data_IF_296381237725
#
_entry.id   IF_296381237725
#
_cell.length_a   1.000
_cell.length_b   1.000
_cell.length_c   1.000
_cell.angle_alpha   90.00
_cell.angle_beta   90.00
_cell.angle_gamma   90.00
#
_symmetry.space_group_name_H-M   'P 1'
#
loop_
_entity.id
_entity.type
_entity.pdbx_description
1 polymer ?
#
# COMPACT_ATOMS: atom_id res chain seq x y z
N UNK A 1 28.69 13.24 -6.52
CA UNK A 1 27.76 14.59 -6.31
C UNK A 1 26.62 14.27 -4.44
N UNK A 2 26.49 14.67 -4.19
CA UNK A 2 25.72 14.37 -3.17
C UNK A 2 24.14 13.97 -3.47
N UNK A 3 23.18 13.23 -2.96
CA UNK A 3 21.90 12.36 -3.44
C UNK A 3 20.86 13.17 -2.39
N UNK A 4 19.65 13.54 -2.27
CA UNK A 4 18.94 13.79 -2.15
C UNK A 4 18.19 12.97 -1.06
N UNK A 5 17.56 12.80 -0.02
CA UNK A 5 16.94 12.22 0.30
C UNK A 5 16.28 11.09 -0.17
N UNK A 6 15.28 11.48 -0.49
CA UNK A 6 14.21 10.63 -1.61
C UNK A 6 15.52 9.83 -2.99
N UNK A 7 16.34 10.34 -3.60
CA UNK A 7 17.65 9.60 -3.90
C UNK A 7 18.12 8.68 -3.05
N UNK A 8 18.37 8.76 -1.74
CA UNK A 8 18.82 7.77 -1.03
C UNK A 8 18.23 6.39 -0.85
N UNK A 9 17.11 6.98 -0.62
CA UNK A 9 15.73 6.00 -0.64
C UNK A 9 15.51 5.09 -1.87
N UNK A 10 15.24 5.64 -3.11
CA UNK A 10 14.91 5.02 -4.13
C UNK A 10 16.80 4.47 -4.59
N UNK A 11 17.68 4.77 -4.41
CA UNK A 11 18.82 4.19 -4.71
C UNK A 11 19.11 2.90 -3.66
N UNK A 12 18.64 2.65 -2.73
CA UNK A 12 18.46 1.09 -1.52
C UNK A 12 17.91 0.76 -2.01
N UNK A 13 16.30 1.07 -2.33
CA UNK A 13 15.61 -0.14 -2.67
C UNK A 13 15.55 -0.48 -4.33
N UNK A 14 16.61 0.30 -4.82
CA UNK A 14 16.69 -0.22 -6.50
C UNK A 14 18.29 -0.87 -6.45
N UNK A 15 18.80 -1.49 -5.52
CA UNK A 15 20.06 -2.29 -5.03
C UNK A 15 21.36 -1.49 -5.72
N UNK A 16 20.99 -0.17 -6.48
CA UNK A 16 21.83 0.97 -7.22
C UNK A 16 22.76 1.77 -6.42
N UNK A 17 23.98 2.23 -6.42
CA UNK A 17 24.51 3.57 -5.58
C UNK A 17 24.17 4.68 -5.56
N UNK A 18 23.82 5.07 -6.72
CA UNK A 18 22.78 5.94 -7.07
C UNK A 18 21.98 6.57 -7.50
N UNK A 19 21.23 6.82 -7.68
CA UNK A 19 19.69 7.39 -8.57
C UNK A 19 19.74 9.07 -9.07
N UNK A 20 19.19 9.42 -10.22
CA UNK A 20 19.23 10.56 -10.74
C UNK A 20 17.76 10.83 -11.63
N UNK A 21 17.13 12.08 -11.54
CA UNK A 21 16.27 12.78 -11.74
C UNK A 21 16.29 12.31 -13.40
N UNK A 22 15.05 11.62 -14.02
CA UNK A 22 14.47 10.80 -15.04
C UNK A 22 14.86 9.32 -15.13
N UNK A 23 15.79 8.85 -14.33
CA UNK A 23 15.98 7.24 -14.28
C UNK A 23 14.58 6.50 -14.70
N UNK A 24 14.57 5.40 -14.71
CA UNK A 24 14.13 4.45 -14.64
C UNK A 24 14.34 3.53 -14.36
N UNK A 25 13.60 2.94 -12.96
CA UNK A 25 14.56 1.76 -11.85
C UNK A 25 13.26 1.02 -12.05
N UNK A 26 13.74 -0.16 -10.94
CA UNK A 26 13.07 -1.00 -10.49
C UNK A 26 13.48 -1.17 -8.81
N UNK A 27 12.47 -0.94 -7.84
CA UNK A 27 12.72 -0.66 -6.69
C UNK A 27 11.85 -1.65 -5.83
N UNK A 28 12.28 -2.51 -5.02
CA UNK A 28 11.42 -2.88 -4.27
C UNK A 28 10.34 -2.32 -3.11
N UNK A 29 9.61 -2.99 -2.90
CA UNK A 29 8.69 -1.78 -2.14
C UNK A 29 8.29 -2.41 -0.24
N UNK A 30 8.37 -1.57 0.49
CA UNK A 30 8.46 -2.46 1.83
C UNK A 30 6.94 -2.28 1.75
N UNK A 31 5.98 -1.05 1.25
CA UNK A 31 4.43 -1.48 1.81
C UNK A 31 3.84 -1.01 0.83
N UNK A 32 2.38 -2.05 0.41
CA UNK A 32 1.39 -1.24 -0.18
C UNK A 32 0.60 -1.15 0.33
N UNK A 33 -0.13 0.27 0.40
CA UNK A 33 -1.32 0.21 1.82
C UNK A 33 -3.27 0.34 0.14
N UNK A 34 -4.01 -0.01 1.04
CA UNK A 34 -5.13 0.29 0.66
C UNK A 34 -6.45 0.93 1.28
N UNK A 35 -7.80 1.00 1.35
CA UNK A 35 -8.30 1.02 1.84
C UNK A 35 -10.25 0.59 1.54
N UNK A 36 -11.13 0.93 1.87
CA UNK A 36 -12.09 0.63 1.87
C UNK A 36 -13.11 0.98 0.26
N UNK A 37 -12.29 2.23 0.14
CA UNK A 37 -12.48 3.00 -1.10
C UNK A 37 -12.07 2.11 -2.42
N UNK A 38 -10.94 2.00 -2.58
CA UNK A 38 -9.96 2.37 -3.13
C UNK A 38 -9.01 0.46 -3.73
N UNK A 39 -9.36 -0.05 -2.20
CA UNK A 39 -9.20 -1.18 -2.13
C UNK A 39 -9.56 -2.22 -3.66
N UNK A 40 -10.95 -1.80 -3.03
CA UNK A 40 -12.16 -2.68 -4.20
C UNK A 40 -11.59 -2.78 -5.21
N UNK A 41 -11.60 -2.04 -5.86
CA UNK A 41 -10.82 -2.14 -7.57
C UNK A 41 -10.18 -2.07 -7.94
N UNK A 42 -8.84 -2.23 -6.63
CA UNK A 42 -7.83 -2.77 -6.88
C UNK A 42 -7.59 -4.49 -6.61
N UNK A 43 -8.40 -4.80 -6.02
CA UNK A 43 -8.73 -6.59 -5.88
C UNK A 43 -9.41 -7.10 -7.28
N UNK A 44 -10.36 -6.37 -7.88
CA UNK A 44 -10.73 -6.51 -9.17
C UNK A 44 -9.96 -6.70 -10.39
N UNK A 45 -9.09 -5.51 -10.40
CA UNK A 45 -7.96 -5.08 -11.28
C UNK A 45 -6.74 -6.30 -11.09
N UNK A 46 -6.73 -6.88 -9.62
CA UNK A 46 -5.64 -7.83 -9.27
C UNK A 46 -6.24 -9.38 -9.84
N UNK A 47 -7.40 -9.65 -10.22
CA UNK A 47 -8.11 -10.88 -10.18
C UNK A 47 -8.51 -11.06 -11.78
N UNK A 48 -8.65 -10.22 -12.18
CA UNK A 48 -8.98 -9.97 -14.07
C UNK A 48 -7.71 -10.38 -14.45
N UNK A 49 -6.68 -9.23 -14.16
CA UNK A 49 -4.70 -9.46 -14.68
C UNK A 49 -4.62 -11.41 -14.54
N UNK A 50 -5.27 -12.21 -13.76
CA UNK A 50 -5.42 -13.42 -12.96
C UNK A 50 -4.03 -13.88 -12.33
N UNK A 51 -3.63 -12.78 -11.76
CA UNK A 51 -2.46 -13.22 -10.74
C UNK A 51 -3.07 -13.94 -9.20
N UNK A 52 -2.88 -14.76 -9.10
CA UNK A 52 -2.61 -16.07 -8.20
C UNK A 52 -1.91 -15.86 -7.01
N UNK A 53 -1.36 -15.02 -6.68
CA UNK A 53 -0.73 -14.88 -5.51
C UNK A 53 -0.23 -13.32 -5.28
N UNK A 54 -0.10 -12.72 -3.73
CA UNK A 54 0.42 -11.59 -3.63
C UNK A 54 1.77 -12.11 -3.42
N UNK A 55 2.98 -11.24 -4.05
CA UNK A 55 4.95 -11.49 -4.26
C UNK A 55 4.94 -11.81 -2.42
N UNK A 56 4.14 -10.74 -1.70
CA UNK A 56 4.46 -10.63 -0.25
C UNK A 56 3.21 -9.99 0.57
N UNK A 57 2.59 -10.94 1.37
CA UNK A 57 1.51 -10.75 1.81
C UNK A 57 1.84 -9.73 3.20
N UNK A 58 2.63 -9.33 3.79
CA UNK A 58 3.05 -9.10 4.88
C UNK A 58 3.42 -7.55 4.54
N UNK A 59 4.12 -7.19 2.85
CA UNK A 59 4.21 -5.87 3.01
C UNK A 59 2.57 -5.22 2.48
N UNK A 60 1.47 -5.97 2.61
CA UNK A 60 0.59 -5.58 1.96
C UNK A 60 -0.22 -5.01 3.02
N UNK A 61 -1.06 -4.10 2.67
CA UNK A 61 -2.25 -3.74 4.37
C UNK A 61 -3.16 -2.87 3.86
N UNK A 62 -4.31 -3.25 4.47
CA UNK A 62 -5.42 -2.93 4.10
C UNK A 62 -6.31 -2.54 5.32
N UNK A 63 -6.85 -1.16 5.35
CA UNK A 63 -7.36 -0.60 6.53
C UNK A 63 -8.75 -0.28 5.91
N UNK A 64 -9.92 -0.83 6.85
CA UNK A 64 -11.32 -0.31 6.66
C UNK A 64 -11.61 0.61 7.37
N UNK A 65 -11.43 2.13 7.07
CA UNK A 65 -11.35 3.40 7.76
C UNK A 65 -12.11 4.32 7.04
N UNK A 66 -12.75 4.12 5.74
CA UNK A 66 -13.66 5.46 5.21
C UNK A 66 -15.09 4.96 5.62
N UNK A 67 -15.39 3.23 5.16
CA UNK A 67 -16.77 3.30 5.27
C UNK A 67 -17.06 2.31 6.57
N UNK A 68 -15.99 2.34 7.55
CA UNK A 68 -16.85 2.00 8.63
C UNK A 68 -17.02 2.36 9.77
N UNK A 69 -17.69 2.71 10.87
CA UNK A 69 -18.80 1.87 10.50
C UNK A 69 -19.66 2.00 9.10
N UNK A 70 -20.43 0.87 8.66
CA UNK A 70 -20.93 0.99 6.83
C UNK A 70 -21.98 1.44 7.74
N UNK A 71 -22.81 2.73 6.78
CA UNK A 71 -23.73 3.80 6.65
C UNK A 71 -24.86 2.52 5.68
N UNK A 72 -24.64 2.00 4.81
CA UNK A 72 -25.49 1.13 4.06
C UNK A 72 -24.78 -0.08 3.53
N UNK A 73 -25.47 -0.87 2.72
CA UNK A 73 -25.14 -2.25 1.83
C UNK A 73 -24.24 -2.03 1.38
N UNK A 74 -24.13 -0.94 0.42
CA UNK A 74 -23.18 -0.68 -0.47
C UNK A 74 -21.30 -0.82 -0.04
N UNK A 75 -21.29 0.05 0.90
CA UNK A 75 -20.21 0.43 1.81
C UNK A 75 -19.81 -0.76 2.52
N UNK A 76 -20.92 -1.87 2.95
CA UNK A 76 -20.91 -2.74 3.91
C UNK A 76 -19.90 -3.83 2.62
N UNK A 77 -20.81 -4.22 1.63
CA UNK A 77 -20.20 -5.32 0.15
C UNK A 77 -18.76 -4.68 -0.23
N UNK A 78 -18.45 -3.10 -0.29
CA UNK A 78 -16.97 -2.94 -0.58
C UNK A 78 -15.87 -3.49 0.87
N UNK A 79 -16.46 -3.38 1.73
CA UNK A 79 -15.49 -3.83 2.82
C UNK A 79 -15.67 -5.73 2.75
N UNK A 80 -16.23 -6.33 2.57
CA UNK A 80 -16.74 -7.46 2.42
C UNK A 80 -16.16 -8.19 1.52
N UNK A 81 -15.69 -7.24 0.21
CA UNK A 81 -15.01 -7.71 -0.86
C UNK A 81 -13.44 -7.42 -0.19
N UNK A 82 -13.01 -6.80 0.17
CA UNK A 82 -11.52 -6.71 0.67
C UNK A 82 -11.06 -8.06 1.92
N UNK A 83 -12.01 -7.90 2.77
CA UNK A 83 -11.93 -9.11 3.78
C UNK A 83 -11.99 -10.17 3.07
N UNK A 84 -12.81 -10.38 2.05
CA UNK A 84 -12.86 -11.92 1.41
C UNK A 84 -11.16 -12.18 0.54
N UNK A 85 -10.99 -10.48 -0.07
CA UNK A 85 -9.65 -10.50 -0.59
C UNK A 85 -8.48 -11.32 0.36
N UNK A 86 -8.27 -10.41 1.45
CA UNK A 86 -7.50 -10.38 2.78
C UNK A 86 -7.37 -11.81 3.38
N UNK A 87 -8.71 -12.68 3.54
CA UNK A 87 -8.52 -13.62 3.58
C UNK A 87 -8.15 -14.90 2.49
N UNK A 88 -8.39 -14.87 1.66
CA UNK A 88 -7.83 -15.56 -0.07
C UNK A 88 -6.73 -15.76 0.31
N UNK A 89 -5.57 -13.96 0.08
CA UNK A 89 -4.46 -13.99 -0.13
C UNK A 89 -3.17 -13.78 1.19
N UNK A 90 -3.98 -13.95 2.30
CA UNK A 90 -3.25 -14.18 3.06
C UNK A 90 -2.72 -12.86 3.87
N UNK A 91 -3.20 -11.85 3.75
CA UNK A 91 -2.72 -10.51 4.12
C UNK A 91 -3.26 -10.18 5.26
N UNK A 92 -2.17 -10.38 6.40
CA UNK A 92 -2.20 -10.02 7.70
C UNK A 92 -2.40 -9.14 8.19
N UNK A 93 -2.14 -7.77 7.40
CA UNK A 93 -1.95 -6.59 7.86
C UNK A 93 -3.08 -5.94 7.35
N UNK A 94 -4.41 -6.78 7.69
CA UNK A 94 -5.79 -6.36 7.75
C UNK A 94 -6.50 -5.88 8.79
N UNK A 95 -6.71 -4.75 8.39
CA UNK A 95 -7.50 -3.98 10.01
C UNK A 95 -8.73 -3.47 9.44
N UNK A 96 -9.79 -4.72 10.34
CA UNK A 96 -11.35 -4.44 10.06
C UNK A 96 -12.12 -3.84 11.58
N UNK A 97 -13.26 -3.73 11.39
CA UNK A 97 -13.60 -3.30 12.29
C UNK A 97 -13.54 -3.66 13.78
N UNK A 98 -13.05 -3.16 14.65
CA UNK A 98 -12.40 -3.37 16.01
C UNK A 98 -11.30 -3.70 15.72
N UNK A 99 -10.25 -3.33 15.25
CA UNK A 99 -8.93 -3.13 15.00
C UNK A 99 -8.71 -1.88 13.82
N UNK A 100 -9.55 -1.55 13.17
CA UNK A 100 -8.71 -0.30 12.63
C UNK A 100 -8.72 0.99 13.05
N UNK A 101 -8.01 1.97 12.55
CA UNK A 101 -7.78 2.90 13.04
C UNK A 101 -7.62 4.26 11.58
N UNK A 102 -7.82 5.39 11.71
CA UNK A 102 -7.24 6.15 10.69
C UNK A 102 -5.92 5.55 10.27
N UNK A 103 -5.92 5.35 8.78
CA UNK A 103 -4.97 4.57 8.21
C UNK A 103 -3.59 5.35 8.34
N UNK A 104 -3.45 6.40 7.71
CA UNK A 104 -1.99 7.12 8.16
C UNK A 104 -1.66 7.56 9.29
N UNK A 105 -2.32 7.10 10.60
CA UNK A 105 -1.76 7.28 11.87
C UNK A 105 -1.48 5.62 12.11
N UNK A 106 -2.45 4.70 11.66
CA UNK A 106 -3.05 3.44 12.44
C UNK A 106 -0.98 2.53 11.83
N UNK A 107 -0.65 3.11 10.64
CA UNK A 107 0.66 1.51 9.63
C UNK A 107 1.63 2.71 10.74
N UNK A 108 1.93 3.60 11.36
CA UNK A 108 3.09 4.37 11.90
C UNK A 108 2.72 3.41 13.26
N UNK A 109 1.74 3.80 13.70
CA UNK A 109 2.00 3.16 15.40
C UNK A 109 1.65 1.80 15.54
N UNK A 110 1.65 0.79 14.13
CA UNK A 110 1.92 -0.39 14.33
C UNK A 110 3.10 -0.73 14.03
N UNK A 111 4.18 0.20 13.75
CA UNK A 111 5.83 0.16 13.21
C UNK A 111 5.57 -0.54 11.78
N UNK A 112 4.46 -0.46 10.86
CA UNK A 112 4.32 -1.11 10.00
C UNK A 112 5.23 -0.18 8.69
N UNK A 113 5.57 1.52 9.02
CA UNK A 113 6.08 2.46 8.21
C UNK A 113 6.79 3.38 9.29
N UNK A 114 7.65 3.48 8.41
CA UNK A 114 9.04 4.15 9.19
C UNK A 114 10.14 4.92 8.45
N UNK A 115 11.36 5.28 8.90
CA UNK A 115 12.13 5.92 8.23
C UNK A 115 13.09 5.39 7.02
N UNK A 116 13.30 5.47 5.97
CA UNK A 116 13.92 5.05 5.13
C UNK A 116 12.99 4.31 4.11
N UNK A 117 11.81 4.13 4.57
CA UNK A 117 11.04 3.23 3.74
C UNK A 117 9.83 3.36 2.15
N UNK A 118 10.05 2.63 1.31
CA UNK A 118 9.38 3.12 -0.10
C UNK A 118 7.57 2.35 -0.28
N UNK A 119 7.32 3.47 -0.11
CA UNK A 119 5.96 3.02 0.67
C UNK A 119 4.80 3.92 -0.89
N UNK A 120 3.58 2.32 -1.55
CA UNK A 120 2.83 2.76 -2.45
C UNK A 120 1.70 2.67 -1.66
N UNK A 121 0.41 3.87 -2.27
CA UNK A 121 -1.05 3.39 -1.80
C UNK A 121 -1.68 3.92 -2.44
N UNK A 122 -2.82 3.08 -2.64
CA UNK A 122 -4.64 3.79 -3.63
C UNK A 122 -5.20 4.97 -2.84
N UNK A 123 -4.17 5.83 -1.99
CA UNK A 123 -4.90 6.87 -1.62
C UNK A 123 -4.14 8.03 -1.72
N UNK A 124 -4.76 9.41 -2.03
CA UNK A 124 -4.10 10.30 -2.33
C UNK A 124 -3.08 11.17 -1.51
N UNK A 125 -3.26 10.56 0.17
CA UNK A 125 -3.01 10.69 1.42
C UNK A 125 -1.60 10.50 2.04
N UNK A 126 -1.41 9.33 0.48
CA UNK A 126 0.19 8.23 0.93
C UNK A 126 1.15 9.39 1.17
N UNK A 127 1.22 10.22 0.58
CA UNK A 127 2.47 10.59 0.50
C UNK A 127 2.79 11.15 2.17
N UNK A 128 1.56 11.29 2.77
CA UNK A 128 1.91 11.88 4.45
C UNK A 128 2.94 11.37 4.91
N UNK A 129 3.63 9.84 4.72
CA UNK A 129 4.71 9.05 5.42
C UNK A 129 5.91 10.12 5.14
N UNK A 130 6.37 10.75 4.58
CA UNK A 130 6.95 11.56 4.08
C UNK A 130 7.38 12.32 5.34
N UNK A 131 6.57 12.98 6.16
CA UNK A 131 6.77 13.33 7.24
C UNK A 131 7.53 12.59 8.37
N UNK A 132 7.46 11.19 8.09
CA UNK A 132 8.47 10.29 9.20
C UNK A 132 9.67 9.98 8.12
N UNK A 133 9.95 10.31 7.14
CA UNK A 133 11.25 10.25 6.73
C UNK A 133 10.92 9.18 5.52
N UNK A 134 10.19 8.74 5.31
CA UNK A 134 9.86 7.29 4.05
C UNK A 134 9.22 8.06 3.22
N UNK A 135 9.60 7.23 1.37
CA UNK A 135 9.55 7.84 0.55
C UNK A 135 8.20 6.99 0.20
N UNK A 136 6.64 8.06 0.15
CA UNK A 136 5.53 7.39 -0.44
C UNK A 136 5.08 8.59 -0.96
N UNK A 137 4.08 7.80 -1.71
CA UNK A 137 3.13 8.52 -2.75
C UNK A 137 2.15 7.76 -2.78
N UNK A 138 1.01 8.23 -3.29
CA UNK A 138 -0.18 7.61 -4.44
C UNK A 138 -0.06 7.30 -5.91
N UNK A 139 -0.74 6.14 -5.67
CA UNK A 139 -0.79 5.81 -7.22
C UNK A 139 -2.31 5.33 -7.31
N UNK A 140 -2.65 4.38 -8.56
CA UNK A 140 -3.84 4.13 -8.94
C UNK A 140 -4.02 2.72 -8.43
N UNK A 141 -5.49 2.08 -8.40
CA UNK A 141 -5.33 0.85 -7.75
C UNK A 141 -5.25 -0.17 -8.55
N UNK A 142 -4.72 0.12 -10.33
CA UNK A 142 -4.50 -0.66 -11.23
C UNK A 142 -2.82 -0.96 -10.74
N UNK A 143 -2.25 0.56 -10.34
CA UNK A 143 -0.56 -0.09 -9.98
C UNK A 143 -0.54 -0.02 -8.50
N UNK A 144 -1.34 -0.36 -7.38
CA UNK A 144 -1.92 -0.70 -6.49
C UNK A 144 -1.65 -2.53 -6.88
N UNK A 145 -2.42 -2.96 -8.02
CA UNK A 145 -2.76 -3.94 -8.01
C UNK A 145 -1.36 -4.86 -8.26
N UNK A 146 -0.53 -4.25 -9.06
CA UNK A 146 1.17 -4.56 -9.89
C UNK A 146 1.73 -4.50 -8.66
N UNK A 147 1.99 -3.52 -7.51
CA UNK A 147 2.49 -3.27 -6.63
C UNK A 147 2.19 -4.66 -5.41
N UNK A 148 1.06 -5.50 -5.62
CA UNK A 148 1.06 -6.10 -4.70
C UNK A 148 1.59 -7.68 -5.40
N UNK A 149 1.67 -7.68 -6.63
CA UNK A 149 2.03 -8.94 -7.29
C UNK A 149 3.68 -9.21 -7.46
N UNK A 150 4.28 -8.00 -7.89
CA UNK A 150 5.58 -7.61 -8.13
C UNK A 150 6.21 -7.23 -6.86
N UNK A 151 5.54 -6.39 -5.68
CA UNK A 151 6.23 -6.28 -4.85
C UNK A 151 7.43 -4.80 -4.59
#
# INVERSE_FOLDING_TARGET
>A
MGMTMSQKILAYHAGLESVKAGQLINAELDMVLGNDITSPVAVKEFEKAGFSCIKCPAKVSMVMDHFTPNKDIKAAEQVKTVRNFANKYGVDNFFDVGRMGIEHALLPEQGLVGAGDLVIGADSHTCTYGALGAFSTGVGSTDMAAGMMSG
#
